data_IF_166960648308
#
_entry.id   IF_166960648308
#
_cell.length_a   1.000
_cell.length_b   1.000
_cell.length_c   1.000
_cell.angle_alpha   90.00
_cell.angle_beta   90.00
_cell.angle_gamma   90.00
#
_symmetry.space_group_name_H-M   'P 1'
#
loop_
_entity.id
_entity.type
_entity.pdbx_description
1 polymer ?
#
# COMPACT_ATOMS: atom_id res chain seq x y z
N UNK A 1 -16.01 20.34 17.78
CA UNK A 1 -14.46 20.50 17.09
C UNK A 1 -13.81 19.71 17.12
N UNK A 2 -13.58 19.19 18.23
CA UNK A 2 -12.89 17.75 18.87
C UNK A 2 -13.01 16.82 17.91
N UNK A 3 -14.02 16.05 17.94
CA UNK A 3 -14.46 14.60 17.04
C UNK A 3 -13.97 15.12 15.74
N UNK A 4 -13.65 16.14 15.18
CA UNK A 4 -13.41 16.65 13.85
C UNK A 4 -11.83 16.63 13.79
N UNK A 5 -10.95 17.12 14.54
CA UNK A 5 -9.60 16.99 14.81
C UNK A 5 -9.36 16.02 14.79
N UNK A 6 -10.03 15.20 15.90
CA UNK A 6 -9.68 13.35 15.91
C UNK A 6 -9.50 12.95 14.55
N UNK A 7 -10.80 13.22 13.73
CA UNK A 7 -11.00 12.12 12.62
C UNK A 7 -9.90 12.78 11.22
N UNK A 8 -9.93 13.96 11.63
CA UNK A 8 -8.27 14.12 10.65
C UNK A 8 -6.77 13.75 10.88
N UNK A 9 -6.50 13.56 12.20
CA UNK A 9 -5.72 12.72 12.68
C UNK A 9 -5.83 11.27 12.04
N UNK A 10 -6.96 10.67 12.39
CA UNK A 10 -7.31 9.56 11.92
C UNK A 10 -7.09 9.00 10.52
N UNK A 11 -8.00 9.93 9.86
CA UNK A 11 -7.75 9.98 8.48
C UNK A 11 -6.33 9.82 7.87
N UNK A 12 -5.71 11.16 8.11
CA UNK A 12 -4.31 11.16 7.64
C UNK A 12 -3.42 10.07 7.83
N UNK A 13 -3.56 9.53 9.13
CA UNK A 13 -2.72 8.15 9.88
C UNK A 13 -3.13 7.05 8.51
N UNK A 14 -4.69 6.92 8.74
CA UNK A 14 -5.16 5.51 7.48
C UNK A 14 -4.82 6.01 6.41
N UNK A 15 -4.90 7.05 5.82
CA UNK A 15 -4.67 7.58 4.79
C UNK A 15 -2.55 7.40 4.20
N UNK A 16 -1.92 7.46 5.27
CA UNK A 16 -0.44 7.49 5.06
C UNK A 16 -0.45 5.72 4.69
N UNK A 17 -1.38 5.02 4.90
CA UNK A 17 -1.08 3.52 5.10
C UNK A 17 -1.89 3.66 3.09
N UNK A 18 -2.53 4.03 3.24
CA UNK A 18 -3.26 3.43 1.76
C UNK A 18 -2.70 4.38 0.73
N UNK A 19 -1.85 5.84 1.14
CA UNK A 19 -0.77 6.17 -0.01
C UNK A 19 0.58 5.12 -0.27
N UNK A 20 0.68 4.32 0.75
CA UNK A 20 2.24 3.63 0.65
C UNK A 20 1.86 2.28 -0.22
N UNK A 21 0.43 1.84 -0.26
CA UNK A 21 -0.06 0.66 -1.31
C UNK A 21 -0.36 1.66 -2.63
N UNK A 22 -0.75 2.74 -2.43
CA UNK A 22 -0.90 3.27 -3.63
C UNK A 22 -0.28 3.82 -4.64
N UNK A 23 1.20 4.00 -4.12
CA UNK A 23 2.28 3.94 -4.74
C UNK A 23 2.81 3.03 -5.60
N UNK A 24 2.66 1.80 -4.69
CA UNK A 24 3.04 0.06 -5.86
C UNK A 24 2.08 0.21 -6.63
N UNK A 25 0.47 0.09 -6.54
CA UNK A 25 0.35 0.42 -7.65
C UNK A 25 0.63 0.60 -8.81
N UNK A 26 0.88 2.50 -8.41
CA UNK A 26 1.18 3.42 -9.25
C UNK A 26 2.29 3.19 -10.14
N UNK A 27 3.30 2.56 -9.48
CA UNK A 27 4.78 1.70 -9.87
C UNK A 27 4.26 0.51 -11.24
N UNK A 28 3.94 -0.18 -10.50
CA UNK A 28 3.79 -1.28 -11.13
C UNK A 28 2.72 -1.13 -12.68
N UNK A 29 2.18 -0.63 -12.50
CA UNK A 29 0.77 0.15 -13.44
C UNK A 29 1.82 1.01 -14.60
N UNK A 30 2.38 1.85 -14.02
CA UNK A 30 3.46 2.63 -15.03
C UNK A 30 4.08 1.65 -16.01
N UNK A 31 5.02 0.89 -15.80
CA UNK A 31 5.22 -0.15 -16.51
C UNK A 31 5.06 -1.22 -17.59
N UNK A 32 3.96 -1.71 -16.81
CA UNK A 32 3.10 -3.25 -17.40
C UNK A 32 1.83 -1.77 -18.28
N UNK A 33 1.33 -1.16 -17.63
CA UNK A 33 0.34 -0.47 -18.34
C UNK A 33 -1.22 -1.16 -17.93
N UNK A 34 -1.37 -1.99 -16.64
CA UNK A 34 -2.46 -2.86 -16.25
C UNK A 34 -1.89 -2.67 -14.52
N UNK A 35 -3.34 -3.22 -14.15
CA UNK A 35 -3.52 -3.18 -12.51
C UNK A 35 -3.59 -4.06 -11.98
N UNK A 36 -2.24 -4.15 -11.34
CA UNK A 36 -2.22 -5.65 -10.42
C UNK A 36 -2.88 -5.86 -9.62
N UNK A 37 -4.32 -6.36 -9.30
CA UNK A 37 -5.11 -6.88 -8.15
C UNK A 37 -4.33 -7.75 -7.21
N UNK A 38 -3.18 -8.32 -7.38
CA UNK A 38 -2.87 -9.04 -6.59
C UNK A 38 -2.24 -8.38 -5.24
N UNK A 39 -1.81 -6.77 -5.91
CA UNK A 39 -0.80 -6.15 -4.63
C UNK A 39 -1.53 -5.93 -3.62
N UNK A 40 -2.95 -5.76 -3.46
CA UNK A 40 -3.56 -5.63 -2.32
C UNK A 40 -3.28 -6.93 -1.22
N UNK A 41 -3.11 -8.11 -2.20
CA UNK A 41 -3.10 -9.66 -1.09
C UNK A 41 -1.22 -9.60 -0.94
N UNK A 42 -0.89 -9.03 -1.88
CA UNK A 42 1.13 -9.09 -1.21
C UNK A 42 0.96 -8.16 -0.17
N UNK A 43 0.06 -7.08 0.28
CA UNK A 43 -0.27 -6.41 1.54
C UNK A 43 -0.59 -7.04 2.54
N UNK A 44 -1.64 -7.73 2.74
CA UNK A 44 -2.03 -8.84 3.57
C UNK A 44 -1.52 -9.55 3.76
N UNK A 45 -0.44 -10.59 2.85
CA UNK A 45 0.65 -11.55 3.18
C UNK A 45 1.86 -10.62 3.77
N UNK A 46 1.88 -9.30 3.41
CA UNK A 46 3.27 -8.82 4.57
C UNK A 46 2.96 -8.56 5.91
N UNK A 47 1.85 -8.24 6.11
CA UNK A 47 1.32 -7.93 7.59
C UNK A 47 1.10 -9.19 8.33
N UNK A 48 0.97 -10.73 7.59
CA UNK A 48 0.83 -12.06 8.35
C UNK A 48 2.54 -12.11 8.27
N UNK A 49 3.45 -12.20 7.60
CA UNK A 49 5.06 -11.82 7.44
C UNK A 49 5.53 -11.08 8.59
N UNK A 50 4.97 -9.98 9.25
CA UNK A 50 5.48 -8.74 9.98
C UNK A 50 4.85 -9.75 11.52
N UNK A 51 3.28 -9.91 11.19
CA UNK A 51 2.88 -10.90 12.49
C UNK A 51 3.83 -12.46 12.85
N UNK A 52 3.95 -12.75 12.05
CA UNK A 52 4.96 -14.10 12.41
C UNK A 52 6.50 -13.83 13.11
N UNK A 53 6.94 -12.81 12.00
CA UNK A 53 8.15 -12.62 12.52
C UNK A 53 8.56 -11.74 14.04
N UNK A 54 7.09 -10.93 14.48
CA UNK A 54 7.06 -10.81 15.47
C UNK A 54 6.77 -11.58 16.08
N UNK A 55 6.22 -12.61 16.43
CA UNK A 55 5.62 -13.34 17.73
C UNK A 55 7.18 -14.22 17.71
N UNK A 56 7.53 -14.74 16.73
CA UNK A 56 8.84 -15.90 16.66
C UNK A 56 10.13 -14.66 17.57
N UNK A 57 10.30 -13.48 17.21
CA UNK A 57 11.32 -12.30 17.87
C UNK A 57 10.87 -12.21 19.79
N UNK A 58 9.19 -12.14 19.65
CA UNK A 58 9.31 -11.78 21.12
C UNK A 58 9.12 -13.11 22.01
N UNK A 59 8.18 -14.11 21.40
CA UNK A 59 7.26 -15.62 21.94
C UNK A 59 8.66 -16.06 22.25
N UNK A 60 9.61 -16.69 21.13
CA UNK A 60 10.57 -17.53 21.04
C UNK A 60 11.70 -17.07 21.59
N UNK A 61 12.39 -15.91 21.13
CA UNK A 61 13.69 -15.32 21.07
C UNK A 61 14.04 -14.88 22.33
N UNK A 62 12.81 -14.39 23.21
CA UNK A 62 12.36 -13.72 24.39
C UNK A 62 12.95 -11.93 23.91
N UNK A 63 13.10 -11.73 23.01
CA UNK A 63 13.27 -10.04 22.76
C UNK A 63 12.45 -9.35 23.60
N UNK A 64 13.44 -8.64 24.38
CA UNK A 64 12.48 -7.11 25.39
C UNK A 64 12.68 -6.18 24.54
N UNK A 65 13.62 -5.65 23.76
CA UNK A 65 12.97 -4.53 23.19
C UNK A 65 12.33 -4.37 21.62
N UNK A 66 11.20 -4.09 22.34
CA UNK A 66 10.24 -3.73 20.88
C UNK A 66 10.30 -3.11 19.82
N UNK A 67 11.64 -1.87 19.96
CA UNK A 67 11.92 -0.84 19.01
C UNK A 67 12.86 -1.46 18.33
N UNK A 68 13.50 -2.92 19.03
CA UNK A 68 14.71 -3.39 17.80
C UNK A 68 13.88 -4.57 17.05
N UNK A 69 12.81 -5.15 17.88
CA UNK A 69 12.23 -6.26 17.77
C UNK A 69 10.95 -5.66 15.84
N UNK A 70 10.72 -4.36 16.16
CA UNK A 70 9.65 -4.07 15.43
C UNK A 70 10.68 -3.29 13.86
N UNK A 71 12.02 -3.03 14.09
CA UNK A 71 13.04 -3.15 12.71
C UNK A 71 13.27 -3.96 12.16
N UNK A 72 13.89 -5.16 12.68
CA UNK A 72 14.25 -6.68 12.65
C UNK A 72 12.70 -6.86 11.39
N UNK A 73 11.45 -6.76 11.73
CA UNK A 73 9.98 -7.42 11.33
C UNK A 73 10.22 -6.39 10.42
N UNK A 74 10.61 -5.29 10.32
CA UNK A 74 10.48 -4.55 9.09
C UNK A 74 11.14 -5.09 8.40
N UNK A 75 12.67 -4.90 8.11
CA UNK A 75 13.35 -5.46 6.84
C UNK A 75 12.78 -6.68 6.80
N UNK A 76 12.90 -7.92 8.04
CA UNK A 76 12.37 -9.54 7.67
C UNK A 76 11.34 -9.18 6.20
N UNK A 77 9.76 -8.32 7.05
CA UNK A 77 8.73 -8.31 5.98
C UNK A 77 9.10 -7.87 4.97
N UNK A 78 10.03 -7.00 4.59
CA UNK A 78 10.56 -5.71 3.06
C UNK A 78 10.77 -7.56 2.63
N UNK A 79 11.85 -7.71 3.00
CA UNK A 79 12.97 -8.81 2.18
C UNK A 79 11.84 -10.13 2.06
N UNK A 80 11.42 -11.12 2.77
CA UNK A 80 10.27 -11.85 2.51
C UNK A 80 9.25 -11.08 1.44
N UNK A 81 8.52 -10.73 1.30
CA UNK A 81 7.79 -9.81 0.74
C UNK A 81 8.08 -9.46 -0.92
N UNK A 82 8.98 -9.13 -0.78
CA UNK A 82 9.51 -8.35 -2.36
C UNK A 82 9.97 -9.99 -3.21
N UNK A 83 10.68 -11.11 -1.52
CA UNK A 83 11.06 -12.19 -2.62
C UNK A 83 9.59 -13.20 -3.49
N UNK A 84 8.92 -13.12 -2.48
CA UNK A 84 7.27 -13.68 -2.86
C UNK A 84 6.87 -12.76 -3.89
N UNK A 85 6.62 -11.73 -4.46
CA UNK A 85 6.25 -10.72 -5.30
C UNK A 85 7.22 -10.92 -6.50
N UNK A 86 8.68 -11.25 -6.37
CA UNK A 86 9.08 -11.08 -7.15
C UNK A 86 9.24 -12.60 -8.08
N UNK A 87 8.96 -13.72 -7.31
CA UNK A 87 8.36 -15.18 -7.33
C UNK A 87 7.12 -15.04 -8.20
N UNK A 88 6.21 -13.94 -8.00
CA UNK A 88 4.80 -14.01 -8.65
C UNK A 88 5.55 -13.48 -10.10
N UNK A 89 5.77 -12.46 -10.03
CA UNK A 89 5.91 -11.70 -11.30
C UNK A 89 6.85 -12.26 -12.10
N UNK A 90 7.58 -13.56 -11.88
CA UNK A 90 8.61 -14.13 -12.68
C UNK A 90 7.51 -15.56 -13.01
N UNK A 91 6.99 -16.10 -12.52
CA UNK A 91 6.08 -17.35 -12.69
C UNK A 91 4.37 -16.98 -13.51
N UNK A 92 3.78 -15.73 -12.75
CA UNK A 92 2.27 -15.52 -12.73
C UNK A 92 2.76 -14.34 -14.56
N UNK A 93 3.52 -13.10 -14.47
CA UNK A 93 3.50 -11.99 -15.08
C UNK A 93 4.34 -11.90 -16.24
N UNK A 94 5.69 -12.76 -16.05
CA UNK A 94 6.72 -12.77 -17.23
C UNK A 94 6.32 -13.59 -18.16
N UNK A 95 5.59 -14.68 -18.24
CA UNK A 95 5.18 -15.77 -19.24
C UNK A 95 4.46 -14.72 -20.22
N UNK A 96 3.58 -13.95 -19.63
CA UNK A 96 1.97 -13.27 -20.27
C UNK A 96 2.31 -12.40 -20.81
N UNK A 97 4.36 -11.38 -20.48
CA UNK A 97 4.15 -10.41 -21.32
C UNK A 97 3.90 -10.56 -22.88
N UNK A 98 3.49 -9.52 -23.91
CA UNK A 98 3.03 -9.64 -24.97
C UNK A 98 2.31 -10.74 -25.73
N UNK A 99 1.53 -11.35 -24.70
CA UNK A 99 0.06 -11.99 -24.80
C UNK A 99 -1.25 -10.90 -24.80
N UNK A 100 -2.16 -11.11 -25.17
CA UNK A 100 -3.77 -10.60 -25.54
C UNK A 100 -3.45 -9.69 -24.27
N UNK A 101 -3.98 -8.50 -24.54
CA UNK A 101 -3.72 -7.45 -22.89
C UNK A 101 -4.92 -7.85 -21.56
N UNK A 102 -5.76 -8.94 -21.74
CA UNK A 102 -6.51 -9.16 -20.30
C UNK A 102 -5.81 -10.69 -19.60
N UNK A 103 -4.68 -11.16 -20.53
CA UNK A 103 -4.05 -12.07 -20.18
C UNK A 103 -3.56 -11.81 -18.95
N UNK A 104 -2.77 -11.33 -18.27
CA UNK A 104 -1.89 -10.75 -16.98
C UNK A 104 -3.20 -10.40 -15.87
N UNK A 105 -4.18 -9.40 -16.88
CA UNK A 105 -5.35 -9.18 -15.63
C UNK A 105 -5.93 -10.32 -14.68
N UNK A 106 -6.29 -11.23 -15.78
CA UNK A 106 -6.67 -12.51 -15.07
C UNK A 106 -5.92 -13.48 -14.05
N UNK A 107 -4.68 -13.28 -14.78
CA UNK A 107 -3.55 -13.71 -14.26
C UNK A 107 -3.02 -13.25 -12.24
N UNK A 108 -3.65 -12.09 -12.62
CA UNK A 108 -3.29 -10.55 -11.38
C UNK A 108 -4.57 -11.39 -10.52
N UNK A 109 -5.58 -11.59 -10.70
CA UNK A 109 -7.18 -11.69 -10.06
C UNK A 109 -6.79 -13.32 -9.44
N UNK A 110 -6.34 -14.19 -10.25
CA UNK A 110 -6.41 -15.66 -10.00
C UNK A 110 -5.05 -15.59 -9.24
N UNK A 111 -3.94 -14.78 -8.68
CA UNK A 111 -3.23 -14.84 -7.69
C UNK A 111 -3.51 -14.42 -6.95
N UNK A 112 -4.52 -12.94 -6.81
CA UNK A 112 -5.11 -12.97 -5.29
C UNK A 112 -5.81 -13.76 -4.83
N UNK A 113 -6.96 -14.53 -5.52
CA UNK A 113 -7.25 -15.20 -4.99
C UNK A 113 -6.23 -16.81 -4.09
N UNK A 114 -5.69 -16.84 -5.39
CA UNK A 114 -4.31 -17.62 -4.90
C UNK A 114 -4.03 -17.20 -3.52
N UNK A 115 -3.54 -16.48 -3.10
CA UNK A 115 -2.84 -15.75 -1.88
C UNK A 115 -3.92 -15.54 -0.51
N UNK A 116 -5.33 -15.15 -0.71
CA UNK A 116 -6.13 -15.06 0.07
C UNK A 116 -6.27 -16.69 0.48
N UNK A 117 -6.79 -17.67 -0.24
CA UNK A 117 -6.66 -18.60 0.00
C UNK A 117 -5.45 -19.69 0.21
N UNK A 118 -4.55 -19.04 -0.26
CA UNK A 118 -2.97 -19.81 0.60
C UNK A 118 -2.86 -19.12 2.03
N UNK A 119 -3.16 -18.11 2.64
CA UNK A 119 -2.91 -17.77 3.93
C UNK A 119 -4.38 -18.47 4.74
N UNK A 120 -5.40 -18.37 4.29
CA UNK A 120 -5.96 -18.98 4.82
C UNK A 120 -6.30 -20.42 5.50
N UNK A 121 -5.46 -21.23 4.45
CA UNK A 121 -4.88 -22.42 4.85
C UNK A 121 -3.75 -22.85 5.76
N UNK A 122 -3.07 -22.01 5.42
CA UNK A 122 -1.78 -21.99 6.10
C UNK A 122 -1.85 -21.25 7.86
N UNK A 123 -3.14 -20.34 8.02
CA UNK A 123 -2.97 -19.38 9.01
C UNK A 123 -4.62 -19.64 9.43
N UNK A 124 -5.29 -20.36 8.84
CA UNK A 124 -6.58 -20.35 9.23
C UNK A 124 -7.51 -19.50 9.16
N UNK A 125 -8.96 -19.91 9.11
CA UNK A 125 -9.96 -18.22 8.71
C UNK A 125 -10.14 -17.55 9.81
N UNK A 126 -9.35 -17.51 11.48
CA UNK A 126 -9.78 -16.76 12.56
C UNK A 126 -8.57 -15.34 12.50
N UNK A 127 -9.13 -14.03 12.94
CA UNK A 127 -8.81 -13.10 13.29
C UNK A 127 -7.10 -13.15 13.70
N UNK A 128 -6.14 -13.00 13.59
CA UNK A 128 -4.50 -13.19 14.11
C UNK A 128 -4.46 -11.77 14.96
N UNK A 129 -4.38 -11.78 15.77
CA UNK A 129 -3.53 -10.31 16.60
C UNK A 129 -2.42 -10.06 17.35
N UNK A 130 -2.04 -8.94 17.14
CA UNK A 130 -0.56 -9.19 18.49
C UNK A 130 -1.03 -7.94 19.37
N UNK A 131 0.22 -8.51 20.74
CA UNK A 131 -0.45 -7.60 21.79
C UNK A 131 -0.55 -6.17 21.34
N UNK A 132 -0.79 -5.33 22.29
CA UNK A 132 -1.14 -3.86 21.90
C UNK A 132 0.24 -3.48 22.21
N UNK A 133 0.52 -2.90 21.26
CA UNK A 133 2.05 -1.99 21.22
C UNK A 133 1.96 -0.33 20.88
N UNK A 134 2.96 0.09 22.15
CA UNK A 134 2.79 1.78 21.90
C UNK A 134 1.37 2.34 22.35
N UNK A 135 0.78 1.64 23.40
CA UNK A 135 -0.63 2.19 23.55
C UNK A 135 -0.99 3.21 24.55
N UNK A 136 0.55 4.04 24.65
CA UNK A 136 0.56 5.47 24.64
C UNK A 136 -0.31 6.55 24.62
N UNK A 137 -0.55 7.66 24.49
CA UNK A 137 -1.58 8.68 23.67
C UNK A 137 -1.07 10.24 24.34
N UNK A 138 -0.58 10.56 23.47
CA UNK A 138 -0.38 12.47 23.84
C UNK A 138 -1.66 12.96 23.60
N UNK A 139 -2.29 13.76 24.60
CA UNK A 139 -3.38 14.72 24.70
C UNK A 139 -3.03 16.01 24.05
N UNK A 140 -3.80 16.26 23.04
CA UNK A 140 -3.44 17.50 22.31
C UNK A 140 -4.66 18.66 23.13
N UNK A 141 -5.70 18.56 23.27
CA UNK A 141 -6.65 19.15 23.39
C UNK A 141 -7.44 18.03 24.74
N UNK A 142 -7.60 18.63 25.54
CA UNK A 142 -8.68 18.43 26.90
C UNK A 142 -9.92 19.03 27.12
N UNK A 143 -10.98 18.76 26.61
CA UNK A 143 -12.06 19.60 27.12
C UNK A 143 -12.59 18.74 28.35
N UNK A 144 -13.06 18.70 29.53
CA UNK A 144 -13.36 18.91 30.66
C UNK A 144 -14.77 18.09 30.80
N UNK A 145 -15.83 18.49 29.85
CA UNK A 145 -16.95 18.09 29.48
C UNK A 145 -17.32 17.45 27.89
N UNK A 146 -16.12 17.11 27.15
CA UNK A 146 -15.82 16.97 25.74
C UNK A 146 -15.26 15.68 25.88
N UNK A 147 -14.41 15.39 24.10
CA UNK A 147 -13.80 14.37 23.95
C UNK A 147 -12.34 15.20 24.12
N UNK A 148 -11.46 14.48 24.54
CA UNK A 148 -10.02 14.34 24.40
C UNK A 148 -9.15 14.43 22.92
N UNK A 149 -8.75 14.96 22.61
CA UNK A 149 -7.96 15.13 21.01
C UNK A 149 -6.57 14.62 21.24
N UNK A 150 -6.50 12.66 21.16
CA UNK A 150 -4.99 12.78 21.46
C UNK A 150 -4.65 11.97 19.81
N UNK A 151 -2.83 11.84 20.11
CA UNK A 151 -2.47 11.31 19.03
C UNK A 151 -1.57 10.37 19.78
N UNK A 152 -1.67 9.07 18.93
CA UNK A 152 -1.44 7.83 20.00
C UNK A 152 0.53 7.87 18.89
N UNK A 153 1.14 6.88 20.25
CA UNK A 153 2.10 6.85 19.74
C UNK A 153 2.76 6.17 18.19
N UNK A 154 1.36 5.34 18.27
CA UNK A 154 1.30 4.21 17.11
C UNK A 154 0.85 5.01 15.58
N UNK A 155 0.06 6.39 15.92
CA UNK A 155 0.12 7.17 14.60
C UNK A 155 1.08 7.97 13.93
N UNK A 156 1.98 8.51 15.53
CA UNK A 156 3.58 9.36 14.92
C UNK A 156 4.40 8.22 14.24
N UNK A 157 4.65 7.11 14.87
CA UNK A 157 5.19 6.13 14.12
C UNK A 157 4.88 5.55 12.63
N UNK A 158 3.65 5.55 12.36
CA UNK A 158 3.22 6.03 11.32
C UNK A 158 3.43 6.75 10.14
N UNK A 159 2.84 8.46 10.58
CA UNK A 159 3.41 8.97 10.35
C UNK A 159 5.03 9.68 9.54
N UNK A 160 6.10 9.11 10.91
CA UNK A 160 7.22 9.65 10.83
C UNK A 160 8.02 8.42 9.45
N UNK A 161 7.24 6.98 9.74
CA UNK A 161 8.29 5.87 8.76
C UNK A 161 7.07 6.18 7.66
N UNK A 162 5.94 6.68 6.84
CA UNK A 162 5.68 7.08 5.86
C UNK A 162 6.30 7.99 4.95
N UNK A 163 6.51 9.47 6.16
CA UNK A 163 7.47 10.07 5.20
C UNK A 163 8.83 10.00 4.90
N UNK A 164 9.44 9.04 5.83
CA UNK A 164 10.78 8.54 5.58
C UNK A 164 11.13 7.89 4.38
N UNK A 165 9.83 7.21 4.27
CA UNK A 165 9.83 6.46 3.07
C UNK A 165 9.99 6.87 1.43
N UNK A 166 8.63 7.93 1.80
CA UNK A 166 8.43 8.43 0.94
C UNK A 166 9.72 9.29 0.42
N UNK A 167 10.31 10.15 1.20
CA UNK A 167 11.63 10.82 0.91
C UNK A 167 12.41 9.81 0.14
N UNK A 168 13.06 8.71 1.10
CA UNK A 168 14.00 7.92 0.08
C UNK A 168 13.24 7.01 -0.81
N UNK A 169 11.92 7.02 -1.26
CA UNK A 169 11.26 6.60 -2.30
C UNK A 169 11.31 7.53 -3.64
N UNK A 170 11.17 8.82 -3.08
CA UNK A 170 10.93 10.18 -3.85
C UNK A 170 13.00 10.10 -4.80
N UNK A 171 13.61 10.38 -3.86
CA UNK A 171 15.06 10.24 -3.77
C UNK A 171 15.73 9.02 -5.31
N UNK A 172 14.86 7.42 -4.58
CA UNK A 172 14.89 6.72 -5.68
C UNK A 172 14.96 7.32 -7.12
N UNK A 173 13.54 6.88 -7.19
CA UNK A 173 13.39 7.72 -8.39
C UNK A 173 13.30 8.55 -9.24
N UNK A 174 13.31 9.70 -8.54
CA UNK A 174 13.89 10.93 -9.05
C UNK A 174 15.51 11.06 -9.26
N UNK A 175 16.63 10.68 -8.84
CA UNK A 175 17.83 10.82 -8.83
C UNK A 175 18.34 9.51 -9.64
N UNK A 176 18.46 8.18 -9.08
CA UNK A 176 18.83 7.30 -9.22
C UNK A 176 19.13 6.38 -10.78
N UNK A 177 19.87 5.56 -11.63
CA UNK A 177 19.62 5.12 -12.72
C UNK A 177 18.42 4.05 -13.33
N UNK A 178 18.03 3.43 -11.93
CA UNK A 178 16.89 3.01 -11.64
C UNK A 178 15.62 3.62 -12.19
N UNK A 179 15.95 4.72 -11.26
CA UNK A 179 14.23 5.48 -11.95
C UNK A 179 14.36 6.15 -13.14
N UNK A 180 15.14 6.66 -13.57
CA UNK A 180 15.60 6.53 -14.97
C UNK A 180 15.04 5.70 -15.99
N UNK A 181 15.57 4.49 -16.15
CA UNK A 181 15.13 3.19 -16.37
C UNK A 181 13.54 3.07 -16.39
N UNK A 182 13.25 2.95 -15.27
CA UNK A 182 11.93 2.70 -15.41
C UNK A 182 11.19 3.90 -16.36
N UNK A 183 11.52 4.91 -16.06
CA UNK A 183 10.42 6.28 -16.52
C UNK A 183 10.36 5.88 -18.44
N UNK A 184 11.67 5.02 -18.89
CA UNK A 184 12.15 5.15 -19.69
C UNK A 184 10.98 3.98 -20.31
N UNK A 185 11.41 2.74 -19.95
CA UNK A 185 10.48 1.63 -19.77
C UNK A 185 8.81 2.33 -19.47
N UNK A 186 8.03 3.08 -19.08
CA UNK A 186 7.17 3.65 -18.53
C UNK A 186 6.43 4.54 -20.29
N UNK A 187 7.83 5.15 -20.58
CA UNK A 187 7.34 5.67 -22.28
C UNK A 187 7.08 4.42 -23.12
N UNK A 188 8.28 4.12 -23.21
CA UNK A 188 8.29 3.03 -24.42
C UNK A 188 9.42 2.03 -24.14
N UNK A 189 8.32 0.70 -24.47
CA UNK A 189 9.38 -0.60 -23.64
C UNK A 189 10.49 -0.80 -25.34
N UNK A 190 9.82 -0.91 -26.11
CA UNK A 190 10.93 -1.48 -26.84
C UNK A 190 11.94 -0.14 -27.73
N UNK A 191 11.81 1.28 -27.64
CA UNK A 191 12.47 2.05 -27.30
C UNK A 191 14.01 1.87 -26.07
N UNK A 192 13.26 1.59 -24.99
CA UNK A 192 14.27 1.75 -23.98
C UNK A 192 14.81 0.32 -23.69
N UNK A 193 14.70 -0.89 -24.18
CA UNK A 193 15.40 -1.85 -25.21
C UNK A 193 16.43 -1.53 -26.07
N UNK A 194 16.35 -0.87 -27.08
CA UNK A 194 17.11 -0.23 -28.66
C UNK A 194 18.39 0.67 -27.84
N UNK A 195 17.48 1.27 -26.49
CA UNK A 195 18.77 2.45 -26.17
C UNK A 195 19.47 1.39 -25.11
N UNK A 196 19.63 0.26 -25.08
CA UNK A 196 20.41 -0.67 -23.98
C UNK A 196 19.88 -1.05 -22.59
N UNK A 197 18.29 -0.56 -22.32
CA UNK A 197 17.89 -0.88 -21.15
C UNK A 197 17.36 -2.39 -21.22
N UNK A 198 17.95 -3.10 -19.95
CA UNK A 198 17.28 -4.39 -19.81
C UNK A 198 16.19 -4.20 -19.19
N UNK A 199 14.58 -3.82 -20.14
CA UNK A 199 13.06 -4.39 -19.62
C UNK A 199 12.79 -5.11 -18.51
N UNK A 200 12.94 -6.35 -18.84
CA UNK A 200 12.98 -7.42 -17.97
C UNK A 200 13.69 -6.91 -16.29
N UNK A 201 15.13 -6.68 -16.32
CA UNK A 201 15.07 -6.74 -14.80
C UNK A 201 14.42 -5.29 -14.20
N UNK A 202 14.49 -4.27 -15.03
CA UNK A 202 13.40 -3.25 -14.62
C UNK A 202 12.45 -3.23 -14.18
N UNK A 203 11.70 -4.02 -14.68
CA UNK A 203 10.16 -4.60 -14.24
C UNK A 203 10.31 -5.44 -12.92
N UNK A 204 11.33 -6.34 -13.40
CA UNK A 204 11.36 -7.37 -11.94
C UNK A 204 11.85 -6.12 -10.53
N UNK A 205 12.47 -5.16 -10.80
CA UNK A 205 12.86 -4.68 -9.50
C UNK A 205 11.74 -3.58 -8.81
N UNK A 206 11.47 -2.89 -10.35
CA UNK A 206 10.06 -2.49 -9.80
C UNK A 206 8.92 -3.23 -9.36
N UNK A 207 8.70 -4.43 -9.13
CA UNK A 207 7.85 -5.13 -8.35
C UNK A 207 8.26 -5.43 -6.78
N UNK A 208 9.45 -5.76 -6.71
CA UNK A 208 10.67 -5.28 -5.76
C UNK A 208 9.96 -4.61 -4.77
N UNK A 209 10.37 -3.18 -5.36
CA UNK A 209 10.01 -2.16 -5.08
C UNK A 209 8.54 -1.73 -4.29
N UNK A 210 7.56 -2.15 -5.27
CA UNK A 210 6.10 -2.16 -4.90
C UNK A 210 6.14 -2.68 -3.79
N UNK A 211 6.58 -4.37 -3.70
CA UNK A 211 6.35 -5.40 -2.79
C UNK A 211 6.82 -4.57 -1.43
N UNK A 212 7.92 -3.96 -1.50
CA UNK A 212 9.02 -3.38 0.04
C UNK A 212 8.03 -2.31 0.46
N UNK A 213 7.62 -1.36 -0.55
CA UNK A 213 6.33 -0.59 0.24
C UNK A 213 4.86 -1.27 0.79
N UNK A 214 4.48 -2.47 -0.20
CA UNK A 214 3.75 -3.18 0.58
C UNK A 214 3.35 -3.49 2.12
N UNK A 215 5.25 -4.00 2.07
CA UNK A 215 5.46 -4.41 3.25
C UNK A 215 5.41 -3.28 4.73
N UNK A 216 6.10 -2.50 3.96
CA UNK A 216 5.98 -1.43 5.22
C UNK A 216 4.47 -1.21 5.50
N UNK A 217 3.99 -0.91 4.16
CA UNK A 217 2.07 -0.73 5.03
C UNK A 217 1.37 -1.99 5.27
N UNK A 218 1.62 -3.05 5.29
CA UNK A 218 0.79 -3.97 6.07
C UNK A 218 1.93 -4.34 7.35
N UNK A 219 2.80 -4.05 7.78
CA UNK A 219 3.35 -3.82 9.29
C UNK A 219 3.00 -2.71 9.98
N UNK A 220 2.66 -1.30 9.61
CA UNK A 220 2.15 -0.31 9.62
C UNK A 220 0.92 -0.89 10.07
N UNK A 221 -0.04 -1.32 9.48
CA UNK A 221 -1.52 -1.75 8.99
C UNK A 221 -1.46 -2.68 10.36
N UNK A 222 -0.82 -3.55 10.73
CA UNK A 222 -0.81 -4.26 11.33
C UNK A 222 -0.41 -3.74 12.88
N UNK A 223 0.51 -3.18 12.94
CA UNK A 223 0.77 -1.98 14.50
C UNK A 223 -0.38 -1.26 14.43
N UNK A 224 -0.79 -0.66 13.35
CA UNK A 224 -2.09 0.03 13.77
C UNK A 224 -3.10 -0.54 14.66
N UNK A 225 -4.04 -1.32 13.69
CA UNK A 225 -5.06 -1.86 13.67
C UNK A 225 -5.08 -3.62 15.13
N UNK A 226 -3.80 -3.58 15.24
CA UNK A 226 -3.44 -4.76 15.99
C UNK A 226 -4.09 -6.15 16.04
N UNK A 227 -4.97 -5.76 14.35
CA UNK A 227 -5.37 -7.47 14.07
C UNK A 227 -5.29 -7.37 12.49
N UNK A 228 -5.34 -9.00 12.32
CA UNK A 228 -5.12 -8.82 10.58
C UNK A 228 -5.75 -9.84 10.08
N UNK A 229 -6.84 -9.88 8.79
CA UNK A 229 -7.71 -11.28 8.61
C UNK A 229 -7.00 -11.78 6.91
N UNK A 230 -7.30 -12.79 6.79
CA UNK A 230 -6.43 -13.43 5.26
C UNK A 230 -7.60 -12.79 4.59
N UNK A 231 -8.71 -12.58 4.34
CA UNK A 231 -9.32 -11.40 3.98
C UNK A 231 -9.18 -9.51 3.40
N UNK A 232 -8.09 -9.49 4.40
CA UNK A 232 -7.88 -8.17 4.77
C UNK A 232 -7.05 -7.41 3.30
N UNK A 233 -6.72 -8.48 2.76
CA UNK A 233 -6.08 -7.97 1.36
C UNK A 233 -6.77 -7.05 0.27
N UNK A 234 -8.10 -7.56 -0.03
CA UNK A 234 -8.90 -7.10 -1.00
C UNK A 234 -9.53 -5.76 -0.92
N UNK A 235 -10.04 -5.65 0.59
CA UNK A 235 -10.86 -4.28 0.66
C UNK A 235 -9.69 -3.41 0.70
N UNK A 236 -8.69 -2.78 1.54
CA UNK A 236 -7.76 -2.12 1.74
C UNK A 236 -7.24 -2.03 -0.03
N UNK A 237 -7.07 -2.68 -0.20
CA UNK A 237 -6.21 -2.71 -1.82
C UNK A 237 -6.90 -2.27 -2.45
N UNK A 238 -8.44 -2.58 -3.35
CA UNK A 238 -8.89 -1.36 -3.89
C UNK A 238 -9.37 -0.04 -3.38
N UNK A 239 -9.42 0.18 -2.35
CA UNK A 239 -8.83 1.35 -1.58
C UNK A 239 -8.11 2.07 -2.14
N UNK A 240 -6.63 1.62 -2.07
CA UNK A 240 -5.44 2.19 -2.75
C UNK A 240 -5.11 2.15 -3.56
N UNK A 241 -6.02 1.35 -4.37
CA UNK A 241 -6.19 1.58 -6.18
C UNK A 241 -7.15 2.54 -6.27
N UNK A 242 -8.33 2.62 -5.85
CA UNK A 242 -9.01 4.00 -6.25
C UNK A 242 -8.30 5.56 -5.03
N UNK A 243 -7.32 5.57 -4.33
CA UNK A 243 -5.97 6.28 -4.14
C UNK A 243 -5.41 6.48 -5.26
N UNK A 244 -4.83 5.37 -5.79
CA UNK A 244 -3.85 5.54 -6.96
C UNK A 244 -4.50 6.30 -7.90
N UNK A 245 -5.68 6.14 -8.80
CA UNK A 245 -6.76 6.85 -9.56
C UNK A 245 -7.71 8.05 -9.22
N UNK A 246 -7.53 8.08 -7.86
CA UNK A 246 -7.96 9.77 -7.37
C UNK A 246 -6.76 10.67 -7.65
N UNK A 247 -5.26 10.19 -7.35
CA UNK A 247 -4.14 10.92 -7.17
C UNK A 247 -4.24 11.33 -8.51
N UNK A 248 -4.09 10.22 -9.99
CA UNK A 248 -3.59 10.39 -11.05
C UNK A 248 -2.71 8.64 -10.97
N UNK A 249 -2.66 8.23 -12.17
CA UNK A 249 -1.95 7.02 -12.04
C UNK A 249 -0.87 7.57 -12.63
N UNK A 250 0.63 6.42 -12.28
CA UNK A 250 1.69 7.76 -13.02
C UNK A 250 2.39 8.96 -11.92
N UNK A 251 1.28 9.23 -11.29
CA UNK A 251 2.10 10.16 -10.61
C UNK A 251 2.34 10.00 -8.52
N UNK A 252 3.71 10.06 -8.18
CA UNK A 252 4.05 9.46 -7.26
C UNK A 252 3.38 10.52 -6.03
N UNK A 253 3.01 12.00 -6.50
CA UNK A 253 2.51 12.66 -4.74
C UNK A 253 1.56 12.87 -5.14
N UNK A 254 0.54 11.99 -6.35
CA UNK A 254 -0.63 11.80 -6.50
C UNK A 254 -1.33 10.89 -5.58
N UNK A 255 -0.49 9.87 -5.91
CA UNK A 255 -0.95 8.30 -4.88
C UNK A 255 -1.14 8.49 -3.62
N UNK A 256 -0.45 9.71 -3.70
CA UNK A 256 0.11 10.08 -1.50
C UNK A 256 -1.44 10.87 -1.53
N UNK A 257 -1.58 11.96 -2.35
CA UNK A 257 -2.46 13.09 -2.20
C UNK A 257 -3.78 12.12 -2.32
N UNK A 258 -3.90 11.11 -3.43
CA UNK A 258 -5.23 10.68 -3.01
C UNK A 258 -5.55 9.36 -2.12
N UNK A 259 -4.26 8.81 -1.40
CA UNK A 259 -4.14 7.94 -0.61
C UNK A 259 -4.94 8.72 0.78
N UNK A 260 -4.07 9.54 1.60
CA UNK A 260 -4.66 10.72 2.18
C UNK A 260 -6.31 11.52 2.13
N UNK A 261 -6.44 11.56 0.96
CA UNK A 261 -8.00 12.01 0.81
C UNK A 261 -9.24 10.53 0.37
N UNK A 262 -8.60 9.23 0.52
CA UNK A 262 -9.57 8.40 0.79
C UNK A 262 -9.60 7.99 2.32
N UNK A 263 -8.11 7.80 2.94
CA UNK A 263 -8.70 7.83 4.45
C UNK A 263 -9.50 8.92 5.42
N UNK A 264 -9.40 10.27 4.88
CA UNK A 264 -10.10 11.24 5.13
C UNK A 264 -11.62 11.04 4.59
N UNK A 265 -11.76 10.40 3.68
CA UNK A 265 -13.08 10.18 3.51
C UNK A 265 -13.46 9.29 4.22
N UNK A 266 -13.34 7.90 4.43
CA UNK A 266 -13.28 6.70 5.27
C UNK A 266 -14.01 7.61 6.55
N UNK A 267 -12.51 8.06 7.09
CA UNK A 267 -12.93 8.05 8.25
C UNK A 267 -13.79 9.59 9.08
N UNK A 268 -13.98 10.66 8.17
CA UNK A 268 -15.40 11.17 8.29
C UNK A 268 -16.67 11.35 7.90
N UNK A 269 -16.93 10.44 6.93
CA UNK A 269 -17.33 9.34 6.82
C UNK A 269 -18.51 8.42 7.88
N UNK A 270 -17.20 7.36 8.36
CA UNK A 270 -17.39 6.91 9.69
C UNK A 270 -17.83 7.70 10.97
N UNK A 271 -17.63 8.92 10.81
CA UNK A 271 -17.78 9.88 12.40
C UNK A 271 -19.17 10.40 12.23
N UNK A 272 -19.70 11.12 11.08
CA UNK A 272 -20.51 11.65 10.76
C UNK A 272 -21.64 11.34 10.01
N UNK A 273 -21.48 9.94 9.18
CA UNK A 273 -22.71 9.06 8.68
C UNK A 273 -23.04 7.83 9.22
N UNK A 274 -22.41 6.69 8.71
CA UNK A 274 -22.52 5.39 8.89
C UNK A 274 -20.89 4.79 8.93
N UNK A 275 -20.70 3.48 9.82
CA UNK A 275 -19.31 3.08 9.47
C UNK A 275 -19.47 1.82 8.70
N UNK A 276 -20.82 1.49 8.46
CA UNK A 276 -21.69 0.26 7.73
C UNK A 276 -21.08 0.33 6.01
N UNK A 277 -21.23 1.61 5.92
CA UNK A 277 -21.01 2.02 4.48
C UNK A 277 -19.87 3.41 3.81
N UNK A 278 -19.08 3.53 4.83
CA UNK A 278 -17.61 3.91 4.79
C UNK A 278 -16.94 3.72 3.46
N UNK A 279 -17.10 2.12 2.68
CA UNK A 279 -16.68 1.68 1.92
C UNK A 279 -17.42 2.06 0.64
N UNK A 280 -18.43 2.10 0.43
CA UNK A 280 -19.58 2.73 -0.43
C UNK A 280 -18.94 3.61 -1.17
N UNK A 281 -18.80 5.01 0.19
CA UNK A 281 -18.57 6.29 -0.26
C UNK A 281 -16.79 6.43 -0.70
N UNK A 282 -15.62 5.25 -0.29
CA UNK A 282 -14.88 4.99 -0.85
C UNK A 282 -14.70 5.11 -2.29
N UNK A 283 -15.55 3.71 -2.38
CA UNK A 283 -15.82 3.27 -4.30
C UNK A 283 -16.77 4.53 -4.77
N UNK A 284 -17.63 5.07 -4.24
CA UNK A 284 -18.25 6.00 -4.95
C UNK A 284 -17.33 7.39 -5.84
N UNK A 285 -16.35 7.66 -4.87
CA UNK A 285 -15.73 8.52 -5.35
C UNK A 285 -14.76 7.87 -6.11
N UNK A 286 -14.11 6.44 -6.65
CA UNK A 286 -13.48 6.12 -7.54
C UNK A 286 -14.01 6.34 -9.09
N UNK A 287 -15.83 5.70 -8.91
CA UNK A 287 -16.53 6.24 -9.83
C UNK A 287 -16.93 7.08 -10.10
N UNK A 288 -17.06 8.27 -9.55
CA UNK A 288 -16.97 9.60 -9.91
C UNK A 288 -15.91 10.42 -10.29
N UNK A 289 -14.55 9.93 -9.70
CA UNK A 289 -12.83 10.34 -10.13
C UNK A 289 -13.00 9.96 -11.99
N UNK A 290 -12.97 8.22 -12.32
CA UNK A 290 -13.26 7.58 -13.80
C UNK A 290 -13.99 8.40 -14.64
N UNK A 291 -15.44 9.30 -14.10
CA UNK A 291 -16.38 9.82 -14.43
C UNK A 291 -15.54 11.00 -15.50
N UNK A 292 -15.57 11.66 -14.03
CA UNK A 292 -15.07 13.56 -14.27
C UNK A 292 -13.79 13.78 -14.39
N UNK A 293 -12.56 12.90 -13.56
CA UNK A 293 -11.28 13.43 -13.93
C UNK A 293 -10.70 12.16 -14.06
N UNK A 294 -10.69 11.43 -15.17
CA UNK A 294 -10.29 10.04 -15.84
C UNK A 294 -8.03 10.52 -15.37
N UNK A 295 -8.00 11.37 -15.78
CA UNK A 295 -6.76 11.62 -15.38
C UNK A 295 -6.15 11.39 -13.67
N UNK A 296 -7.24 11.76 -12.75
CA UNK A 296 -6.73 12.07 -11.46
C UNK A 296 -6.26 13.69 -11.48
N UNK A 297 -6.24 13.46 -9.65
CA UNK A 297 -5.80 14.97 -9.53
C UNK A 297 -4.69 15.69 -9.84
N UNK A 298 -3.48 14.72 -10.10
CA UNK A 298 -1.77 14.85 -10.46
C UNK A 298 -1.38 14.03 -11.55
N UNK A 299 -2.68 14.03 -12.43
CA UNK A 299 -2.22 12.70 -13.75
C UNK A 299 -1.62 13.76 -14.41
N UNK A 300 -0.90 12.79 -15.26
CA UNK A 300 -0.41 13.36 -16.57
C UNK A 300 -1.45 13.17 -17.90
N UNK A 301 -1.68 14.24 -18.97
CA UNK A 301 -2.66 13.63 -20.04
C UNK A 301 -1.69 12.97 -20.98
N UNK A 302 -2.59 11.82 -21.03
CA UNK A 302 -2.34 11.25 -22.29
C UNK A 302 -2.10 11.68 -23.70
N UNK A 303 -0.67 11.69 -23.97
CA UNK A 303 0.14 12.10 -25.44
C UNK A 303 -0.92 10.74 -26.45
N UNK A 304 -1.31 11.21 -26.86
CA UNK A 304 -2.13 10.49 -28.30
C UNK A 304 -0.74 10.01 -28.92
N UNK A 305 -0.34 8.92 -29.19
CA UNK A 305 0.97 8.64 -29.95
C UNK A 305 0.23 8.51 -31.45
N UNK A 306 0.65 9.30 -32.06
CA UNK A 306 0.15 9.31 -33.31
C UNK A 306 1.08 8.12 -34.27
#
# INVERSE_FOLDING_TARGET
MEVFIQQLINGVTLGSIYGLIAIGYTMVFGIIGMVNFAHGDVFMVSAFIALITFLVLTAWLGMSSIIGALLIVLVAAMLLTSLVNWTIERIAYRPLRGSFRLAPLISAIGMSIFLSNFVQVAQGPRNKSIPPIFDQVIVLISDPEGYDVAISYKQLAVWLVTAALLLVFWFVVSKTALGRAQRACEQDQKMAALLGINVDRTISITFIIAAALAAVAGTLYLMYYGVINFADGFVPGVKAFTAAVLGGIGSLPGAVLGGVLIGLIETLWSAYFSTDYKDVAAFSILAITMIFLPQGLLGRPDVEKV
#
